data_IF_440157026318
#
_entry.id   IF_440157026318
#
_cell.length_a   1.000
_cell.length_b   1.000
_cell.length_c   1.000
_cell.angle_alpha   90.00
_cell.angle_beta   90.00
_cell.angle_gamma   90.00
#
_symmetry.space_group_name_H-M   'P 1'
#
loop_
_entity.id
_entity.type
_entity.pdbx_description
1 polymer ?
#
# COMPACT_ATOMS: atom_id res chain seq x y z
N UNK A 1 -7.57 -40.21 8.11
CA UNK A 1 -7.47 -39.59 6.93
C UNK A 1 -6.31 -38.44 6.75
N UNK A 2 -5.36 -38.68 6.12
CA UNK A 2 -4.14 -37.91 6.56
C UNK A 2 -4.36 -36.54 5.94
N UNK A 3 -4.55 -35.61 7.28
CA UNK A 3 -4.60 -34.14 7.06
C UNK A 3 -2.77 -33.52 7.75
N UNK A 4 -2.07 -34.12 7.12
CA UNK A 4 -0.72 -34.01 7.57
C UNK A 4 0.03 -33.75 6.27
N UNK A 5 -0.40 -34.41 4.76
CA UNK A 5 0.20 -34.19 4.18
C UNK A 5 -0.36 -33.11 2.98
N UNK A 6 -1.14 -32.20 3.10
CA UNK A 6 -1.53 -30.67 2.37
C UNK A 6 -1.45 -29.68 3.21
N UNK A 7 -0.58 -29.70 3.99
CA UNK A 7 0.16 -28.88 4.91
C UNK A 7 1.20 -28.22 4.14
N UNK A 8 2.15 -28.72 3.61
CA UNK A 8 3.29 -28.66 2.88
C UNK A 8 3.26 -27.85 1.50
N UNK A 9 2.75 -27.41 1.08
CA UNK A 9 2.46 -27.08 -0.39
C UNK A 9 1.95 -25.77 -0.97
N UNK A 10 1.66 -25.14 0.18
CA UNK A 10 1.46 -23.80 -0.38
C UNK A 10 1.91 -22.78 0.83
N UNK A 11 3.64 -22.51 0.67
CA UNK A 11 3.88 -21.37 1.42
C UNK A 11 4.59 -19.99 0.63
N UNK A 12 3.52 -19.05 0.65
CA UNK A 12 3.73 -17.61 0.42
C UNK A 12 5.06 -17.59 0.16
N UNK A 13 5.77 -16.41 -0.43
CA UNK A 13 6.70 -15.81 -0.89
C UNK A 13 6.67 -14.47 -0.59
N UNK A 14 7.03 -13.75 0.42
CA UNK A 14 6.99 -12.14 -0.55
C UNK A 14 8.47 -11.30 -0.16
N UNK A 15 8.54 -10.86 -1.01
CA UNK A 15 9.75 -9.99 -1.45
C UNK A 15 9.48 -8.88 -0.55
N UNK A 16 10.07 -8.24 0.59
CA UNK A 16 10.53 -7.59 1.18
C UNK A 16 11.76 -6.45 1.06
N UNK A 17 11.68 -5.58 1.41
CA UNK A 17 12.95 -4.23 1.42
C UNK A 17 12.07 -2.56 1.13
N UNK A 18 12.87 -1.84 1.48
CA UNK A 18 12.41 -0.55 0.88
C UNK A 18 11.76 -0.50 -0.99
N UNK A 19 11.00 0.01 -0.97
CA UNK A 19 10.68 0.51 -2.48
C UNK A 19 12.47 1.18 -3.49
N UNK A 20 12.09 0.86 -4.19
CA UNK A 20 13.28 1.26 -5.41
C UNK A 20 14.57 0.48 -4.76
N UNK A 21 14.86 -1.03 -3.68
CA UNK A 21 16.12 -1.43 -3.76
C UNK A 21 15.66 -2.98 -4.79
N UNK A 22 14.86 -3.11 -5.76
CA UNK A 22 15.20 -3.89 -6.43
C UNK A 22 14.23 -5.13 -6.13
N UNK A 23 13.15 -5.03 -5.22
CA UNK A 23 11.73 -5.71 -5.03
C UNK A 23 11.24 -6.44 -6.96
N UNK A 24 10.61 -5.51 -7.89
CA UNK A 24 10.32 -5.96 -9.04
C UNK A 24 11.26 -6.58 -9.75
N UNK A 25 12.74 -6.45 -9.84
CA UNK A 25 13.40 -7.15 -10.52
C UNK A 25 13.46 -8.37 -10.46
N UNK A 26 13.74 -8.83 -9.16
CA UNK A 26 13.68 -10.39 -7.96
C UNK A 26 12.38 -10.81 -8.09
N UNK A 27 11.31 -9.73 -7.73
CA UNK A 27 10.32 -10.67 -8.48
C UNK A 27 9.76 -11.46 -9.85
N UNK A 28 10.45 -10.65 -10.70
CA UNK A 28 10.52 -10.56 -12.23
C UNK A 28 11.30 -12.42 -12.69
N UNK A 29 12.87 -11.92 -11.57
CA UNK A 29 13.43 -13.29 -11.66
C UNK A 29 12.55 -14.40 -11.01
N UNK A 30 12.05 -14.35 -10.05
CA UNK A 30 10.80 -15.81 -9.35
C UNK A 30 10.21 -16.17 -9.98
N UNK A 31 9.30 -15.15 -10.99
CA UNK A 31 8.34 -15.75 -11.80
C UNK A 31 8.82 -16.24 -13.39
N UNK A 32 9.92 -16.51 -13.30
CA UNK A 32 10.49 -17.13 -14.82
C UNK A 32 10.50 -18.40 -13.83
N UNK A 33 10.59 -18.95 -12.40
CA UNK A 33 10.27 -20.31 -12.24
C UNK A 33 9.23 -21.31 -12.06
N UNK A 34 9.12 -22.39 -12.97
CA UNK A 34 7.69 -23.30 -13.24
C UNK A 34 7.03 -23.36 -12.47
N UNK A 35 7.53 -23.45 -11.14
CA UNK A 35 6.93 -23.72 -9.62
C UNK A 35 6.12 -22.28 -9.22
N UNK A 36 6.50 -21.17 -9.36
CA UNK A 36 6.13 -19.87 -8.23
C UNK A 36 5.44 -19.04 -9.86
N UNK A 37 4.20 -18.29 -9.07
CA UNK A 37 3.21 -17.83 -9.67
C UNK A 37 3.71 -16.27 -8.96
N UNK A 38 3.95 -15.29 -10.01
CA UNK A 38 4.14 -13.93 -9.39
C UNK A 38 2.46 -12.88 -9.10
N UNK A 39 2.21 -12.43 -8.39
CA UNK A 39 1.04 -11.77 -8.39
C UNK A 39 1.29 -10.28 -8.54
N UNK A 40 -0.10 -9.33 -8.83
CA UNK A 40 0.90 -8.32 -8.78
C UNK A 40 0.48 -7.48 -7.43
N UNK A 41 1.66 -6.36 -7.30
CA UNK A 41 1.98 -5.62 -6.13
C UNK A 41 0.17 -5.11 -5.32
N UNK A 42 -0.05 -6.17 -4.09
CA UNK A 42 -1.04 -6.63 -3.76
C UNK A 42 -1.73 -5.40 -2.51
N UNK A 43 -0.78 -4.86 -1.92
CA UNK A 43 -0.82 -3.91 -0.70
C UNK A 43 -1.99 -3.95 0.23
N UNK A 44 -2.70 -4.45 -0.02
CA UNK A 44 -4.13 -4.94 1.12
C UNK A 44 -3.87 -5.98 2.43
N UNK A 45 -3.22 -6.63 1.99
CA UNK A 45 -3.07 -8.04 3.47
C UNK A 45 -2.45 -7.34 4.42
N UNK A 46 -1.49 -6.56 4.16
CA UNK A 46 -0.97 -6.06 5.72
C UNK A 46 -2.20 -5.06 6.30
N UNK A 47 -2.72 -4.67 5.65
CA UNK A 47 -3.58 -3.90 6.47
C UNK A 47 -5.17 -4.65 6.80
N UNK A 48 -5.35 -5.80 5.96
CA UNK A 48 -6.58 -6.92 6.32
C UNK A 48 -6.11 -7.78 7.54
N UNK A 49 -4.60 -8.03 7.68
CA UNK A 49 -3.77 -8.62 8.94
C UNK A 49 -3.97 -7.63 10.07
N UNK A 50 -4.13 -6.07 10.36
CA UNK A 50 -4.00 -5.30 11.22
C UNK A 50 -6.28 -5.07 11.15
N UNK A 51 -6.72 -4.81 10.44
CA UNK A 51 -8.30 -5.47 10.71
C UNK A 51 -8.60 -6.71 11.08
N UNK A 52 -8.04 -7.99 10.80
CA UNK A 52 -8.23 -8.57 11.45
C UNK A 52 -8.01 -9.06 13.10
N UNK A 53 -6.75 -8.63 13.40
CA UNK A 53 -6.86 -8.50 14.91
C UNK A 53 -7.72 -7.85 15.46
N UNK A 54 -8.13 -6.50 14.74
CA UNK A 54 -9.46 -5.46 15.68
C UNK A 54 -10.60 -6.81 15.68
N UNK A 55 -10.93 -7.38 14.82
CA UNK A 55 -12.17 -8.33 14.24
C UNK A 55 -11.76 -9.29 15.98
N UNK A 56 -10.70 -10.09 16.01
CA UNK A 56 -10.19 -11.11 16.75
C UNK A 56 -10.50 -10.41 18.27
N UNK A 57 -10.22 -9.23 19.11
CA UNK A 57 -10.08 -8.36 19.87
C UNK A 57 -11.33 -8.37 20.50
N UNK A 58 -12.65 -7.74 18.81
CA UNK A 58 -13.96 -7.45 19.22
C UNK A 58 -14.41 -8.44 19.71
N UNK A 59 -14.43 -9.30 18.97
CA UNK A 59 -14.64 -11.25 19.13
C UNK A 59 -14.48 -11.96 20.14
N UNK A 60 -13.52 -11.59 21.00
CA UNK A 60 -13.37 -11.87 22.92
C UNK A 60 -13.56 -10.97 23.60
N UNK A 61 -13.91 -9.77 23.57
CA UNK A 61 -13.64 -8.74 24.24
C UNK A 61 -14.74 -9.04 25.99
N UNK A 62 -15.50 -9.94 25.53
CA UNK A 62 -16.71 -10.23 26.98
C UNK A 62 -16.39 -11.71 27.14
N UNK A 63 -15.03 -12.27 26.91
CA UNK A 63 -14.45 -13.48 27.38
C UNK A 63 -16.30 -14.18 26.60
N UNK A 64 -16.14 -15.76 27.72
CA UNK A 64 -17.08 -16.35 27.15
C UNK A 64 -18.42 -15.89 26.56
N UNK A 65 -18.34 -14.59 27.02
CA UNK A 65 -19.71 -14.13 25.95
C UNK A 65 -19.43 -13.91 25.14
N UNK A 66 -18.44 -13.76 24.09
CA UNK A 66 -18.10 -13.48 22.66
C UNK A 66 -17.45 -14.64 22.40
N UNK A 67 -18.38 -14.49 20.76
CA UNK A 67 -18.55 -16.00 20.15
C UNK A 67 -16.87 -16.79 19.93
N UNK A 68 -16.03 -15.75 19.59
CA UNK A 68 -14.70 -16.57 19.59
C UNK A 68 -13.90 -17.03 20.97
N UNK A 69 -14.23 -16.26 22.21
CA UNK A 69 -13.72 -17.08 22.85
C UNK A 69 -15.02 -18.04 23.38
N UNK A 70 -16.12 -18.24 23.47
CA UNK A 70 -17.25 -19.09 23.81
C UNK A 70 -16.67 -20.54 22.68
N UNK A 71 -16.00 -20.95 21.75
CA UNK A 71 -15.71 -21.15 20.87
C UNK A 71 -14.41 -22.05 21.16
N UNK A 72 -13.05 -21.35 21.89
CA UNK A 72 -12.04 -21.86 21.98
C UNK A 72 -11.21 -21.38 20.95
N UNK A 73 -11.40 -20.50 20.10
CA UNK A 73 -10.68 -19.97 18.96
C UNK A 73 -10.03 -19.48 19.11
N UNK A 74 -8.01 -19.78 19.06
CA UNK A 74 -7.14 -19.29 19.02
C UNK A 74 -6.78 -18.16 18.26
N UNK A 75 -6.53 -17.01 18.21
CA UNK A 75 -6.24 -15.71 17.65
C UNK A 75 -5.21 -16.45 16.02
N UNK A 76 -4.38 -16.96 16.02
CA UNK A 76 -3.34 -17.91 15.57
C UNK A 76 -4.36 -18.89 14.58
N UNK A 77 -5.01 -20.13 15.02
CA UNK A 77 -6.19 -20.24 14.26
C UNK A 77 -7.08 -19.30 13.63
N UNK A 78 -7.38 -18.06 14.18
CA UNK A 78 -8.30 -17.09 13.29
C UNK A 78 -7.65 -16.09 12.50
N UNK A 79 -6.51 -16.01 12.48
CA UNK A 79 -5.65 -15.51 11.29
C UNK A 79 -5.35 -16.61 10.19
N UNK A 80 -5.18 -17.72 10.54
CA UNK A 80 -4.64 -18.93 9.97
C UNK A 80 -5.01 -19.24 8.67
N UNK A 81 -7.05 -19.41 9.19
CA UNK A 81 -8.15 -19.31 8.46
C UNK A 81 -8.34 -18.63 7.08
N UNK A 82 -8.05 -17.07 7.82
CA UNK A 82 -8.43 -16.33 6.41
C UNK A 82 -7.34 -16.80 5.76
N UNK A 83 -5.87 -16.45 5.94
CA UNK A 83 -4.81 -16.77 5.02
C UNK A 83 -5.20 -18.06 4.35
N UNK A 84 -5.41 -19.00 4.25
CA UNK A 84 -5.66 -20.34 4.13
C UNK A 84 -7.14 -19.77 2.34
N UNK A 85 -7.93 -18.79 3.27
CA UNK A 85 -8.75 -18.63 2.30
C UNK A 85 -8.14 -17.94 0.84
N UNK A 86 -7.52 -16.54 1.40
CA UNK A 86 -6.62 -16.17 0.56
C UNK A 86 -5.79 -16.88 0.17
N UNK A 87 -5.03 -17.44 0.09
CA UNK A 87 -3.87 -18.73 -0.21
C UNK A 87 -4.99 -19.58 -1.78
N UNK A 88 -6.22 -20.03 -0.98
CA UNK A 88 -6.69 -20.41 -2.25
C UNK A 88 -7.38 -19.45 -3.24
N UNK A 89 -7.87 -18.78 -2.86
CA UNK A 89 -8.41 -18.05 -3.65
C UNK A 89 -7.35 -17.57 -4.32
N UNK A 90 -6.25 -17.40 -4.43
CA UNK A 90 -4.98 -17.07 -5.28
C UNK A 90 -4.65 -17.59 -6.54
N UNK A 91 -4.64 -19.26 -5.70
CA UNK A 91 -4.15 -20.65 -6.92
C UNK A 91 -5.75 -20.84 -7.49
N UNK A 92 -6.59 -20.77 -7.15
CA UNK A 92 -7.58 -21.24 -7.76
C UNK A 92 -7.83 -20.22 -9.13
N UNK A 93 -7.72 -19.00 -8.83
CA UNK A 93 -7.71 -17.82 -10.07
C UNK A 93 -6.57 -17.98 -10.94
N UNK A 94 -5.30 -18.45 -10.68
CA UNK A 94 -3.83 -18.43 -11.12
C UNK A 94 -4.07 -18.46 -12.47
N UNK A 95 -4.77 -19.34 -13.29
CA UNK A 95 -5.17 -19.50 -14.91
C UNK A 95 -5.78 -18.46 -15.56
N UNK A 96 -6.61 -18.03 -14.36
CA UNK A 96 -7.02 -16.52 -15.15
C UNK A 96 -6.25 -15.20 -15.34
N UNK A 97 -5.24 -15.36 -14.40
CA UNK A 97 -4.27 -13.92 -14.00
C UNK A 97 -3.27 -14.28 -14.88
N UNK A 98 -2.60 -15.51 -15.70
CA UNK A 98 -1.90 -15.78 -16.56
C UNK A 98 -2.73 -15.56 -18.05
N UNK A 99 -3.73 -15.91 -17.84
CA UNK A 99 -4.08 -15.73 -19.58
C UNK A 99 -4.45 -14.25 -19.54
N UNK A 100 -4.78 -13.29 -18.50
CA UNK A 100 -4.98 -11.95 -18.51
C UNK A 100 -3.60 -11.10 -19.04
N UNK A 101 -2.68 -11.70 -18.45
CA UNK A 101 -1.00 -11.17 -18.11
C UNK A 101 -0.54 -11.47 -19.89
N UNK A 102 -0.81 -12.89 -20.60
CA UNK A 102 -0.44 -13.16 -21.78
C UNK A 102 -1.00 -12.16 -22.47
N UNK A 103 -2.93 -12.10 -22.67
CA UNK A 103 -3.44 -10.52 -23.22
C UNK A 103 -2.98 -9.25 -23.07
N UNK A 104 -2.36 -8.78 -22.08
CA UNK A 104 -1.84 -7.42 -22.20
C UNK A 104 0.03 -7.42 -22.51
N UNK A 105 0.43 -8.66 -22.95
CA UNK A 105 1.96 -8.66 -23.25
C UNK A 105 1.84 -8.11 -24.85
N UNK A 106 0.26 -8.78 -25.50
CA UNK A 106 0.12 -8.57 -26.86
C UNK A 106 -0.33 -7.23 -27.71
N UNK A 107 -0.42 -6.35 -26.05
CA UNK A 107 -0.90 -5.37 -26.25
C UNK A 107 0.38 -3.94 -25.94
N UNK A 108 1.72 -3.87 -25.84
CA UNK A 108 2.31 -3.34 -24.64
C UNK A 108 2.69 -1.87 -25.15
N UNK A 109 2.31 -1.22 -24.60
CA UNK A 109 2.46 -0.11 -24.97
C UNK A 109 5.06 0.66 -25.03
N UNK A 110 5.44 0.90 -25.63
CA UNK A 110 6.69 1.00 -25.46
C UNK A 110 6.79 1.91 -24.58
N UNK A 111 7.78 1.55 -23.33
CA UNK A 111 7.94 1.92 -22.13
C UNK A 111 7.49 1.26 -20.65
N UNK A 112 6.52 0.49 -20.67
CA UNK A 112 5.99 0.11 -19.87
C UNK A 112 6.83 -1.11 -19.45
N UNK A 113 7.01 -1.72 -18.26
CA UNK A 113 7.52 -3.08 -17.70
C UNK A 113 7.38 -4.18 -18.23
N UNK A 114 7.80 -4.91 -18.95
CA UNK A 114 7.23 -5.62 -19.67
C UNK A 114 6.74 -6.93 -19.25
N UNK A 115 5.56 -6.62 -18.14
CA UNK A 115 4.56 -7.34 -17.70
C UNK A 115 4.51 -8.99 -18.66
N UNK A 116 4.57 -8.07 -19.68
CA UNK A 116 4.69 -9.57 -21.16
C UNK A 116 5.58 -10.40 -21.78
N UNK A 117 6.49 -10.10 -20.59
CA UNK A 117 8.05 -11.55 -20.67
C UNK A 117 7.45 -12.54 -19.89
N UNK A 118 6.53 -12.77 -19.81
CA UNK A 118 6.56 -13.96 -18.52
C UNK A 118 5.73 -14.72 -19.25
N UNK A 119 6.23 -15.51 -20.22
CA UNK A 119 6.13 -16.85 -21.48
C UNK A 119 5.89 -17.96 -20.75
N UNK A 120 5.12 -18.65 -19.73
CA UNK A 120 4.64 -19.78 -19.53
C UNK A 120 4.84 -20.47 -20.53
N UNK A 121 5.82 -21.40 -20.31
CA UNK A 121 5.89 -22.34 -20.89
C UNK A 121 4.52 -23.38 -21.32
N UNK A 122 4.26 -23.66 -22.28
CA UNK A 122 2.81 -24.53 -22.06
C UNK A 122 3.36 -25.73 -22.05
N UNK A 123 2.31 -26.28 -21.04
CA UNK A 123 2.75 -27.50 -20.24
C UNK A 123 2.85 -27.95 -18.99
N UNK A 124 3.81 -27.11 -18.30
CA UNK A 124 3.59 -27.22 -17.13
C UNK A 124 2.86 -26.64 -16.11
N UNK A 125 2.04 -27.44 -15.63
CA UNK A 125 0.89 -27.02 -14.91
C UNK A 125 0.98 -27.12 -13.03
N UNK A 126 2.46 -26.51 -12.71
CA UNK A 126 2.77 -26.83 -11.63
C UNK A 126 3.10 -25.57 -10.78
N UNK A 127 2.21 -24.33 -10.60
CA UNK A 127 2.84 -23.10 -9.92
C UNK A 127 2.08 -23.35 -8.50
N UNK A 128 2.63 -23.71 -8.00
CA UNK A 128 2.39 -24.32 -6.23
C UNK A 128 2.18 -23.50 -5.53
N UNK A 129 2.72 -22.17 -5.85
CA UNK A 129 3.60 -21.05 -4.83
C UNK A 129 3.39 -19.56 -5.54
N UNK A 130 2.73 -18.80 -4.59
CA UNK A 130 2.69 -17.49 -5.05
C UNK A 130 3.78 -16.34 -4.49
N UNK A 131 3.57 -15.31 -5.31
CA UNK A 131 5.01 -14.56 -5.00
C UNK A 131 4.41 -13.38 -4.88
N UNK A 132 4.89 -12.47 -3.88
CA UNK A 132 3.97 -10.82 -4.29
C UNK A 132 5.60 -10.17 -3.54
N UNK A 133 5.30 -9.12 -4.69
CA UNK A 133 6.89 -8.56 -4.35
C UNK A 133 6.15 -6.80 -4.06
N UNK A 134 5.24 -6.57 -3.35
CA UNK A 134 4.98 -5.40 -2.27
C UNK A 134 5.84 -4.80 -1.18
N UNK A 135 6.46 -3.56 -1.66
CA UNK A 135 7.83 -3.14 -0.87
C UNK A 135 7.01 -2.81 0.53
N UNK A 136 5.76 -2.29 0.68
CA UNK A 136 5.11 -1.82 1.85
C UNK A 136 5.08 -2.88 2.76
N UNK A 137 4.64 -4.03 2.51
CA UNK A 137 4.73 -5.26 3.16
C UNK A 137 6.11 -5.35 4.27
N UNK A 138 7.26 -5.19 3.97
CA UNK A 138 8.33 -4.40 4.65
C UNK A 138 7.60 -4.43 6.12
N UNK A 139 6.81 -3.30 6.51
CA UNK A 139 5.83 -3.23 7.38
C UNK A 139 5.52 -3.74 7.92
N UNK A 140 4.65 -4.84 7.48
CA UNK A 140 3.94 -5.80 8.05
C UNK A 140 4.33 -7.30 8.03
N UNK A 141 4.89 -7.10 8.00
CA UNK A 141 5.64 -8.62 8.01
C UNK A 141 5.34 -9.27 9.26
N UNK A 142 4.98 -9.08 10.93
CA UNK A 142 4.44 -10.17 11.55
C UNK A 142 3.04 -10.52 11.47
N UNK A 143 2.13 -9.44 10.81
CA UNK A 143 0.55 -9.37 10.44
C UNK A 143 0.41 -10.88 9.05
N UNK A 144 0.97 -10.51 7.91
CA UNK A 144 1.57 -11.64 7.02
C UNK A 144 1.62 -13.13 7.66
N UNK A 145 2.75 -12.97 8.81
CA UNK A 145 3.01 -14.11 9.46
C UNK A 145 2.00 -15.27 9.93
N UNK A 146 0.85 -14.41 10.31
CA UNK A 146 0.21 -14.68 11.39
C UNK A 146 -0.72 -15.43 10.03
N UNK A 147 -1.53 -14.37 9.17
CA UNK A 147 -2.26 -14.76 7.85
C UNK A 147 -1.61 -16.22 7.63
N UNK A 148 -0.18 -16.33 7.51
CA UNK A 148 0.32 -17.52 6.44
C UNK A 148 1.54 -18.01 7.11
N UNK A 149 1.56 -18.59 8.26
CA UNK A 149 2.63 -19.35 9.44
C UNK A 149 3.34 -20.00 8.35
N UNK A 150 2.93 -20.96 7.35
CA UNK A 150 3.97 -21.14 6.30
C UNK A 150 4.86 -20.02 5.30
N UNK A 151 4.31 -19.10 5.53
CA UNK A 151 5.16 -17.46 4.69
C UNK A 151 6.98 -17.83 4.66
N UNK A 152 7.48 -17.62 3.31
CA UNK A 152 9.31 -17.44 3.75
C UNK A 152 9.26 -15.72 3.08
N UNK A 153 9.68 -15.10 3.46
CA UNK A 153 10.39 -13.34 3.18
C UNK A 153 11.91 -13.13 2.90
N UNK A 154 12.26 -12.94 2.04
CA UNK A 154 12.78 -12.25 1.01
C UNK A 154 13.36 -10.88 1.46
N UNK A 155 13.91 -10.95 2.24
CA UNK A 155 14.73 -8.81 2.36
C UNK A 155 15.46 -8.71 1.34
N UNK A 156 15.24 -8.28 0.08
CA UNK A 156 16.15 -7.27 -0.69
C UNK A 156 16.76 -5.91 0.30
N UNK A 157 17.91 -6.14 0.26
CA UNK A 157 18.47 -4.86 0.96
C UNK A 157 19.47 -4.33 -0.32
N UNK A 158 19.72 -2.50 -0.35
CA UNK A 158 20.35 -1.77 -1.23
C UNK A 158 21.03 -0.98 -0.67
N UNK A 159 21.61 -0.41 -0.82
CA UNK A 159 22.36 0.79 -0.66
C UNK A 159 21.56 1.98 -0.60
N UNK A 160 21.40 2.97 0.86
CA UNK A 160 20.54 4.45 0.82
C UNK A 160 20.73 5.11 0.00
N UNK A 161 22.05 5.56 -0.80
CA UNK A 161 21.93 6.70 -1.42
C UNK A 161 21.16 6.54 -3.02
N UNK A 162 22.03 5.01 -3.34
CA UNK A 162 20.82 4.64 -4.25
C UNK A 162 19.32 4.51 -4.18
N UNK A 163 18.84 4.32 -3.27
CA UNK A 163 17.57 4.27 -2.95
C UNK A 163 16.43 5.48 -2.82
N UNK A 164 16.98 6.31 -1.99
CA UNK A 164 17.09 7.56 -2.04
C UNK A 164 16.90 8.69 -3.24
N UNK A 165 18.33 8.65 -4.23
CA UNK A 165 18.02 8.79 -5.71
C UNK A 165 16.99 7.99 -6.64
N UNK A 166 16.88 6.86 -5.93
CA UNK A 166 15.63 6.58 -7.04
C UNK A 166 14.36 6.85 -6.60
N UNK A 167 13.56 7.01 -5.26
CA UNK A 167 12.75 7.08 -4.85
C UNK A 167 12.22 8.85 -4.93
N UNK A 168 13.28 9.58 -5.11
CA UNK A 168 13.06 11.11 -5.32
C UNK A 168 13.31 11.25 -6.87
N UNK A 169 13.87 10.41 -7.86
CA UNK A 169 13.76 10.50 -8.85
C UNK A 169 12.31 9.70 -9.68
N UNK A 170 11.69 9.12 -8.99
CA UNK A 170 10.33 8.40 -9.16
C UNK A 170 9.50 9.14 -9.70
N UNK A 171 9.08 10.04 -8.94
CA UNK A 171 8.00 11.59 -9.02
C UNK A 171 8.06 12.23 -9.51
N UNK A 172 9.37 12.03 -10.35
CA UNK A 172 9.30 13.39 -11.88
C UNK A 172 9.20 12.29 -12.97
N UNK A 173 8.70 11.27 -12.79
CA UNK A 173 8.45 10.20 -14.18
C UNK A 173 6.43 10.50 -13.84
N UNK A 174 6.18 11.50 -12.81
CA UNK A 174 4.68 11.41 -13.34
C UNK A 174 3.55 10.45 -12.78
N UNK A 175 4.25 9.39 -11.99
CA UNK A 175 3.76 7.74 -11.16
C UNK A 175 2.92 8.24 -10.28
N UNK A 176 3.11 9.36 -9.40
CA UNK A 176 2.74 9.82 -8.10
C UNK A 176 3.52 9.61 -6.98
N UNK A 177 4.10 10.73 -6.35
CA UNK A 177 4.73 11.14 -5.56
C UNK A 177 4.69 9.71 -4.07
N UNK A 178 6.10 8.68 -3.53
CA UNK A 178 6.18 8.15 -2.93
C UNK A 178 6.88 9.18 -1.47
N UNK A 179 7.18 10.21 -1.60
CA UNK A 179 7.76 11.02 -0.61
C UNK A 179 7.48 12.16 -0.85
N UNK A 180 7.40 13.22 0.01
CA UNK A 180 7.22 14.73 -0.26
C UNK A 180 8.85 15.40 -0.31
N UNK A 181 9.87 15.11 0.24
CA UNK A 181 11.22 15.31 0.50
C UNK A 181 11.94 14.39 0.56
N UNK A 182 13.41 14.74 0.59
CA UNK A 182 14.74 13.73 1.02
C UNK A 182 14.52 13.03 2.14
N UNK A 183 13.84 14.09 3.22
CA UNK A 183 13.91 13.68 4.71
C UNK A 183 13.15 12.73 4.85
N UNK A 184 11.62 12.99 4.01
CA UNK A 184 10.98 11.09 4.42
C UNK A 184 11.20 10.14 3.42
N UNK A 185 11.90 10.44 2.05
CA UNK A 185 12.90 9.58 1.81
C UNK A 185 13.70 8.56 2.88
N UNK A 186 15.11 9.21 3.25
CA UNK A 186 15.55 8.65 3.97
C UNK A 186 14.44 7.69 5.26
N UNK A 187 14.03 8.42 5.84
CA UNK A 187 12.69 8.13 7.02
C UNK A 187 12.44 6.66 6.29
N UNK A 188 11.87 6.73 5.48
CA UNK A 188 11.02 5.44 4.89
C UNK A 188 12.20 4.63 4.63
N UNK A 189 13.15 4.44 3.70
CA UNK A 189 13.91 3.40 3.99
C UNK A 189 14.63 2.69 5.20
N UNK A 190 15.09 4.17 6.48
CA UNK A 190 14.91 3.44 7.51
C UNK A 190 13.87 2.61 8.25
N UNK A 191 12.73 3.14 7.88
CA UNK A 191 11.76 2.44 8.74
C UNK A 191 11.41 0.65 8.02
N UNK A 192 11.89 1.02 6.80
CA UNK A 192 11.28 -0.29 5.99
C UNK A 192 12.47 -1.72 6.04
N UNK A 193 13.65 -0.93 6.35
CA UNK A 193 14.68 -1.82 6.19
C UNK A 193 15.44 -2.28 8.19
N UNK A 194 14.87 -1.08 8.85
CA UNK A 194 14.65 -2.22 10.31
C UNK A 194 13.70 -2.85 10.78
N UNK A 195 12.75 -2.63 9.99
CA UNK A 195 11.24 -3.47 10.05
C UNK A 195 12.08 -4.88 9.36
N UNK A 196 12.70 -4.95 8.56
CA UNK A 196 12.66 -6.25 8.23
C UNK A 196 14.14 -6.50 8.76
N UNK A 197 15.40 -6.09 9.38
CA UNK A 197 16.12 -6.76 9.93
C UNK A 197 15.57 -7.02 11.60
N UNK A 198 14.51 -6.22 11.62
CA UNK A 198 14.18 -6.69 13.25
C UNK A 198 13.13 -8.50 12.73
N UNK A 199 12.57 -8.37 11.68
CA UNK A 199 12.15 -9.79 10.82
C UNK A 199 13.20 -10.60 10.81
N UNK A 200 14.13 -10.55 10.63
CA UNK A 200 15.79 -11.26 10.46
C UNK A 200 15.58 -12.02 11.78
N UNK A 201 16.14 -10.83 12.75
CA UNK A 201 15.89 -11.50 14.12
C UNK A 201 15.11 -12.13 14.84
N UNK A 202 13.54 -11.70 14.79
CA UNK A 202 12.43 -12.23 15.25
C UNK A 202 12.60 -13.83 14.58
N UNK A 203 12.52 -13.81 13.43
CA UNK A 203 12.00 -14.94 12.82
C UNK A 203 13.14 -16.10 12.35
N UNK A 204 14.29 -15.51 12.36
CA UNK A 204 15.51 -16.18 11.95
C UNK A 204 15.68 -16.72 10.11
N UNK A 205 16.69 -17.37 9.87
CA UNK A 205 17.43 -17.30 8.23
C UNK A 205 16.34 -18.67 7.54
N UNK A 206 15.68 -19.48 8.74
CA UNK A 206 14.73 -20.33 7.97
C UNK A 206 13.17 -19.86 7.55
N UNK A 207 12.95 -18.81 8.00
CA UNK A 207 12.02 -17.98 7.21
C UNK A 207 12.46 -16.69 6.71
N UNK A 208 13.20 -15.86 6.93
CA UNK A 208 13.37 -14.36 6.16
C UNK A 208 15.24 -14.60 5.94
N UNK A 209 14.65 -14.42 4.89
CA UNK A 209 16.41 -14.62 3.41
C UNK A 209 16.62 -12.63 3.16
N UNK A 210 17.77 -12.64 4.01
CA UNK A 210 18.59 -11.35 2.93
C UNK A 210 19.18 -11.53 2.02
N UNK A 211 19.16 -11.29 0.90
CA UNK A 211 19.13 -10.76 -0.43
C UNK A 211 20.30 -9.29 -0.65
N UNK A 212 21.54 -9.08 -0.72
CA UNK A 212 22.05 -8.10 -1.10
C UNK A 212 21.55 -7.25 -2.59
N UNK A 213 21.21 -6.49 -2.72
CA UNK A 213 21.03 -5.82 -4.44
C UNK A 213 22.34 -5.99 -5.46
N UNK A 214 23.03 -6.09 -4.60
CA UNK A 214 24.80 -5.87 -4.94
C UNK A 214 25.30 -7.71 -5.84
N UNK A 215 24.81 -8.80 -4.49
CA UNK A 215 24.98 -9.72 -5.08
C UNK A 215 24.51 -10.13 -6.09
N UNK A 216 23.29 -9.75 -6.04
CA UNK A 216 22.00 -9.88 -7.50
C UNK A 216 22.77 -9.36 -8.67
N UNK A 217 23.25 -8.32 -8.78
CA UNK A 217 23.63 -7.65 -9.89
C UNK A 217 25.20 -8.52 -10.40
N UNK A 218 26.30 -8.06 -9.31
CA UNK A 218 27.55 -8.51 -9.55
C UNK A 218 27.77 -10.44 -9.81
N UNK A 219 26.89 -11.45 -9.03
CA UNK A 219 27.07 -12.56 -9.18
C UNK A 219 25.84 -13.19 -8.79
N UNK A 220 24.68 -12.88 -9.52
CA UNK A 220 23.49 -13.50 -10.33
C UNK A 220 23.05 -14.54 -10.36
N UNK A 221 23.71 -15.63 -10.50
CA UNK A 221 23.66 -16.99 -10.51
C UNK A 221 23.85 -17.70 -9.30
N UNK A 222 25.22 -17.39 -8.47
CA UNK A 222 25.55 -17.47 -7.21
C UNK A 222 24.37 -17.04 -6.04
N UNK A 223 23.97 -16.02 -6.15
CA UNK A 223 23.05 -14.96 -5.24
C UNK A 223 21.33 -15.73 -5.60
N UNK A 224 20.97 -16.67 -6.75
CA UNK A 224 19.75 -17.04 -6.87
C UNK A 224 19.93 -18.51 -6.90
N UNK A 225 20.75 -19.44 -6.57
CA UNK A 225 20.54 -21.04 -6.37
C UNK A 225 21.14 -20.28 -4.95
N UNK A 226 21.65 -19.92 -4.34
CA UNK A 226 21.44 -19.42 -2.86
C UNK A 226 19.75 -19.04 -2.35
N UNK A 227 19.03 -18.43 -2.98
CA UNK A 227 17.86 -18.16 -2.93
C UNK A 227 17.13 -19.23 -3.08
N UNK A 228 17.08 -19.67 -3.86
CA UNK A 228 16.33 -21.18 -4.17
C UNK A 228 16.94 -21.75 -3.23
N UNK A 229 17.67 -22.52 -3.16
CA UNK A 229 18.23 -23.92 -1.63
C UNK A 229 17.33 -23.09 -0.49
N UNK A 230 17.32 -22.03 0.02
CA UNK A 230 16.31 -21.23 0.51
C UNK A 230 14.40 -21.33 0.71
N UNK A 231 14.30 -21.29 -0.20
CA UNK A 231 13.39 -21.61 -0.87
C UNK A 231 12.65 -23.13 -0.68
N UNK A 232 13.80 -24.22 -0.75
CA UNK A 232 13.71 -25.53 -1.41
C UNK A 232 12.64 -25.50 -2.63
N UNK A 233 13.53 -24.52 -3.83
CA UNK A 233 13.37 -24.80 -4.96
C UNK A 233 14.43 -25.29 -6.07
N UNK A 234 14.74 -26.13 -6.50
CA UNK A 234 15.19 -26.09 -7.85
C UNK A 234 15.93 -25.19 -8.62
N UNK A 235 17.02 -24.68 -8.72
CA UNK A 235 17.62 -23.70 -9.63
C UNK A 235 16.84 -23.90 -10.34
N UNK A 236 16.19 -22.89 -11.65
CA UNK A 236 15.69 -22.68 -12.84
C UNK A 236 16.89 -21.34 -13.43
N UNK A 237 17.43 -22.01 -14.42
CA UNK A 237 18.48 -20.75 -15.22
C UNK A 237 17.53 -19.62 -16.09
N UNK A 238 16.36 -19.77 -16.25
CA UNK A 238 15.58 -19.26 -16.79
C UNK A 238 15.49 -17.47 -15.42
N UNK A 239 15.54 -17.99 -15.03
CA UNK A 239 15.18 -16.68 -13.54
C UNK A 239 16.70 -15.77 -13.74
N UNK A 240 17.33 -16.32 -14.53
CA UNK A 240 18.66 -15.18 -14.75
C UNK A 240 17.97 -14.06 -16.20
N UNK A 241 17.49 -14.53 -16.81
CA UNK A 241 17.30 -13.97 -18.15
C UNK A 241 16.53 -12.40 -17.89
N UNK A 242 15.76 -12.12 -16.44
CA UNK A 242 15.42 -10.62 -16.68
C UNK A 242 16.83 -9.77 -16.12
N UNK A 243 17.61 -10.37 -15.17
CA UNK A 243 18.95 -9.62 -15.15
C UNK A 243 20.00 -9.45 -16.56
N UNK A 244 19.83 -10.35 -17.68
CA UNK A 244 20.40 -10.04 -18.63
C UNK A 244 20.36 -8.65 -19.45
N UNK A 245 18.84 -8.30 -19.23
CA UNK A 245 18.47 -6.90 -19.51
C UNK A 245 18.74 -5.90 -18.65
N UNK A 246 19.51 -4.73 -18.74
CA UNK A 246 19.22 -3.52 -17.89
C UNK A 246 18.24 -2.81 -17.75
N UNK A 247 17.33 -3.23 -16.84
CA UNK A 247 16.32 -2.77 -16.40
C UNK A 247 16.13 -1.86 -15.93
N UNK A 248 16.39 -0.24 -15.60
CA UNK A 248 16.33 0.54 -15.34
C UNK A 248 14.60 1.32 -15.13
N UNK A 249 14.35 0.81 -14.02
CA UNK A 249 13.14 1.43 -13.76
C UNK A 249 12.85 3.01 -13.73
N UNK A 250 13.86 3.85 -13.36
CA UNK A 250 14.30 4.96 -12.90
C UNK A 250 15.58 5.25 -13.98
N UNK A 251 15.18 6.19 -14.74
CA UNK A 251 16.36 6.80 -15.81
C UNK A 251 17.24 7.80 -14.79
N UNK A 252 17.72 7.49 -13.59
CA UNK A 252 18.33 8.64 -12.36
C UNK A 252 19.27 8.91 -13.53
N UNK A 253 19.27 10.41 -13.37
CA UNK A 253 20.36 11.08 -14.00
C UNK A 253 21.60 11.18 -13.52
N UNK A 254 22.77 11.29 -13.89
CA UNK A 254 24.33 10.79 -13.24
C UNK A 254 24.49 12.00 -12.18
N UNK A 255 23.99 12.80 -12.85
CA UNK A 255 24.39 14.79 -12.30
C UNK A 255 22.99 14.96 -11.04
N UNK A 256 21.65 13.95 -11.07
CA UNK A 256 20.47 14.47 -9.85
C UNK A 256 22.03 13.94 -8.64
N UNK A 257 21.88 14.84 -8.03
CA UNK A 257 21.89 14.90 -6.78
C UNK A 257 20.91 15.07 -5.50
N UNK A 258 21.60 14.19 -4.43
CA UNK A 258 21.36 14.24 -3.27
C UNK A 258 21.72 15.32 -2.64
N UNK A 259 20.95 15.90 -1.25
CA UNK A 259 21.66 17.22 -0.27
C UNK A 259 20.63 18.29 -0.17
N UNK A 260 19.52 18.33 0.24
CA UNK A 260 19.06 19.29 0.14
C UNK A 260 19.24 19.69 1.82
N UNK A 261 19.16 20.93 1.50
CA UNK A 261 20.18 21.58 2.92
C UNK A 261 18.84 21.42 4.21
N UNK A 262 17.46 20.91 4.07
CA UNK A 262 16.95 20.79 4.79
C UNK A 262 16.40 19.90 5.44
N UNK A 263 17.13 19.21 4.72
CA UNK A 263 17.00 17.48 5.28
C UNK A 263 18.28 17.26 6.99
N UNK A 264 17.65 17.08 7.71
CA UNK A 264 18.50 16.76 9.07
C UNK A 264 19.57 16.11 9.00
N UNK A 265 20.67 16.49 9.33
CA UNK A 265 21.78 15.25 8.64
C UNK A 265 22.22 14.43 10.15
N UNK A 266 21.45 14.12 10.87
CA UNK A 266 21.32 13.89 11.41
C UNK A 266 20.84 11.87 11.27
N UNK A 267 19.01 12.16 10.36
CA UNK A 267 19.14 11.08 10.25
C UNK A 267 19.61 10.34 8.67
N UNK A 268 20.45 11.62 8.06
CA UNK A 268 21.25 11.14 6.98
C UNK A 268 22.53 10.16 7.50
N UNK A 269 23.16 10.56 8.68
CA UNK A 269 23.99 9.59 9.00
C UNK A 269 23.97 8.44 9.92
N UNK A 270 22.44 8.39 10.37
CA UNK A 270 21.94 7.21 11.17
C UNK A 270 21.81 5.89 9.74
N UNK A 271 21.13 6.49 8.57
CA UNK A 271 20.73 6.37 7.52
C UNK A 271 22.20 5.42 7.10
N UNK A 272 22.99 6.16 6.54
CA UNK A 272 24.24 5.70 5.86
C UNK A 272 25.10 4.68 6.79
N UNK A 273 24.82 4.90 8.20
CA UNK A 273 25.22 4.32 9.05
C UNK A 273 25.02 2.63 9.25
N UNK A 274 23.62 2.83 9.33
CA UNK A 274 22.80 1.28 9.37
C UNK A 274 23.00 0.87 7.82
N UNK A 275 23.22 1.45 7.14
CA UNK A 275 23.29 0.99 5.09
C UNK A 275 25.03 0.40 5.31
N UNK A 276 25.52 0.60 6.01
CA UNK A 276 27.43 0.18 6.14
C UNK A 276 27.19 -0.78 6.95
N UNK A 277 26.53 -0.96 8.25
CA UNK A 277 26.40 -1.92 8.90
C UNK A 277 25.85 -3.12 8.43
N UNK A 278 24.46 -3.62 7.55
CA UNK A 278 24.10 -3.98 6.98
C UNK A 278 24.74 -4.48 6.01
N UNK A 279 25.32 -4.17 4.88
CA UNK A 279 26.92 -4.28 4.44
C UNK A 279 27.28 -5.05 4.55
N UNK A 280 28.02 -5.23 6.05
CA UNK A 280 29.15 -5.67 6.61
C UNK A 280 28.76 -7.01 7.55
N UNK A 281 27.45 -6.71 7.79
CA UNK A 281 27.05 -7.89 9.31
C UNK A 281 26.22 -8.69 8.40
N UNK A 282 26.40 -10.31 8.78
CA UNK A 282 26.03 -11.52 7.89
C UNK A 282 25.08 -11.22 8.47
N UNK A 283 23.82 -12.54 8.29
CA UNK A 283 22.04 -12.26 8.73
C UNK A 283 22.73 -13.23 10.07
N UNK A 284 21.62 -12.49 10.98
CA UNK A 284 21.64 -13.64 12.74
C UNK A 284 21.50 -15.21 12.20
N UNK A 285 21.95 -15.98 12.68
CA UNK A 285 22.21 -17.08 12.59
C UNK A 285 20.68 -17.89 13.13
N UNK A 286 20.36 -17.69 14.04
CA UNK A 286 19.31 -17.89 14.78
C UNK A 286 18.06 -17.00 14.82
N UNK A 287 16.89 -17.22 15.60
CA UNK A 287 15.43 -16.28 15.80
C UNK A 287 16.35 -16.23 16.87
N UNK A 288 15.92 -14.97 17.85
CA UNK A 288 15.95 -14.56 18.90
C UNK A 288 14.42 -14.24 19.67
N UNK A 289 14.08 -14.78 20.64
CA UNK A 289 13.08 -14.71 21.85
C UNK A 289 12.38 -13.20 21.66
N UNK A 290 13.75 -12.34 22.39
CA UNK A 290 13.29 -11.10 22.54
C UNK A 290 12.94 -10.18 21.32
N UNK A 291 13.28 -10.74 20.27
CA UNK A 291 12.83 -9.72 19.15
C UNK A 291 11.62 -10.19 18.18
N UNK A 292 11.33 -11.67 18.64
CA UNK A 292 9.92 -11.80 18.31
C UNK A 292 8.92 -11.25 19.18
N UNK A 293 9.37 -10.82 20.72
CA UNK A 293 8.33 -10.47 20.91
C UNK A 293 8.22 -8.65 20.77
N UNK A 294 9.37 -7.98 20.47
CA UNK A 294 9.60 -6.76 19.76
C UNK A 294 9.03 -6.45 18.43
N UNK A 295 8.69 -7.47 18.02
CA UNK A 295 8.00 -7.86 16.08
C UNK A 295 6.45 -7.39 16.95
N UNK A 296 6.24 -8.63 17.58
CA UNK A 296 4.80 -8.02 17.84
C UNK A 296 4.05 -7.21 18.87
N UNK A 297 4.85 -6.81 19.83
CA UNK A 297 4.97 -4.84 20.12
C UNK A 297 5.06 -4.31 19.07
N UNK A 298 5.72 -4.19 17.93
CA UNK A 298 5.63 -3.71 16.99
C UNK A 298 4.32 -3.67 15.87
N UNK A 299 3.63 -4.87 15.68
CA UNK A 299 2.72 -4.92 15.09
C UNK A 299 1.11 -4.65 16.01
N UNK A 300 1.34 -4.77 17.67
CA UNK A 300 0.36 -4.31 17.68
C UNK A 300 0.16 -2.85 18.62
N UNK A 301 1.62 -1.75 18.12
CA UNK A 301 1.64 -0.68 17.97
C UNK A 301 0.71 0.03 16.87
N UNK A 302 0.79 -0.43 15.43
CA UNK A 302 0.31 -0.78 14.61
C UNK A 302 -1.24 -0.43 15.00
N UNK A 303 -1.45 -1.44 15.33
CA UNK A 303 -3.24 -2.01 15.29
C UNK A 303 -3.58 -0.80 16.16
N UNK A 304 -3.28 -0.01 17.03
CA UNK A 304 -3.35 0.76 17.76
C UNK A 304 -3.42 2.20 17.01
N UNK A 305 -2.30 2.97 16.16
CA UNK A 305 -1.86 3.68 15.20
C UNK A 305 -2.77 4.04 14.19
N UNK A 306 -3.61 2.87 13.86
CA UNK A 306 -4.45 2.53 12.34
C UNK A 306 -5.99 2.88 13.38
N UNK A 307 -6.07 2.20 14.27
CA UNK A 307 -7.27 2.69 15.15
C UNK A 307 -7.34 4.42 15.47
N UNK A 308 -6.71 4.75 15.67
CA UNK A 308 -6.36 6.44 16.23
C UNK A 308 -6.73 6.88 14.67
N UNK A 309 -6.29 6.39 13.60
CA UNK A 309 -6.07 7.08 12.38
C UNK A 309 -8.14 6.79 11.82
N UNK A 310 -8.22 6.04 12.11
CA UNK A 310 -9.70 5.96 11.61
C UNK A 310 -10.56 6.43 12.25
N UNK A 311 -10.26 6.74 13.84
CA UNK A 311 -11.00 7.75 14.29
C UNK A 311 -10.99 9.19 14.01
N UNK A 312 -10.12 9.69 13.83
CA UNK A 312 -9.78 10.77 13.27
C UNK A 312 -10.22 11.46 12.04
N UNK A 313 -9.97 10.55 10.87
CA UNK A 313 -10.62 10.25 9.81
C UNK A 313 -12.36 10.94 10.03
N UNK A 314 -12.65 9.83 10.91
CA UNK A 314 -14.74 9.49 10.82
C UNK A 314 -14.97 11.13 11.49
N UNK A 315 -13.88 11.93 12.69
CA UNK A 315 -14.22 13.15 13.00
C UNK A 315 -14.04 14.26 12.21
N UNK A 316 -13.22 13.83 10.91
CA UNK A 316 -12.75 15.04 10.08
C UNK A 316 -14.19 14.80 9.31
N UNK A 317 -14.71 13.42 8.27
CA UNK A 317 -15.71 13.61 7.68
C UNK A 317 -16.82 14.08 8.36
N UNK A 318 -16.92 13.82 9.83
CA UNK A 318 -18.10 14.89 10.64
C UNK A 318 -18.13 16.06 10.11
N UNK A 319 -16.85 16.60 10.46
CA UNK A 319 -16.86 17.98 10.01
C UNK A 319 -17.35 18.72 8.71
N UNK A 320 -16.59 17.65 7.75
CA UNK A 320 -16.51 18.11 6.76
C UNK A 320 -18.38 18.25 6.17
N UNK A 321 -18.95 17.08 6.24
CA UNK A 321 -20.71 16.98 6.31
C UNK A 321 -21.33 18.29 6.88
N UNK A 322 -20.96 18.56 8.41
CA UNK A 322 -21.21 19.94 8.84
C UNK A 322 -20.80 21.10 8.21
N UNK A 323 -19.82 21.02 7.69
CA UNK A 323 -19.37 22.49 6.54
C UNK A 323 -20.16 22.53 5.50
N UNK A 324 -20.27 21.10 4.60
CA UNK A 324 -21.29 21.40 3.69
C UNK A 324 -22.61 21.47 3.70
N UNK A 325 -23.29 21.33 4.76
CA UNK A 325 -24.77 21.66 4.80
C UNK A 325 -24.49 23.18 5.11
N UNK A 326 -23.44 23.82 6.24
CA UNK A 326 -23.63 25.19 6.36
C UNK A 326 -23.52 25.86 4.52
N UNK A 327 -22.39 25.71 4.35
CA UNK A 327 -22.22 25.95 2.56
C UNK A 327 -23.30 26.10 1.93
N UNK A 328 -24.14 24.87 1.82
CA UNK A 328 -25.26 25.13 1.05
C UNK A 328 -26.54 25.97 1.58
N UNK A 329 -26.94 26.07 3.06
CA UNK A 329 -27.51 27.01 3.57
C UNK A 329 -27.27 28.26 3.10
N UNK A 330 -26.10 28.85 3.13
CA UNK A 330 -25.24 29.91 3.08
C UNK A 330 -26.10 30.44 1.32
N UNK A 331 -25.69 29.33 0.84
CA UNK A 331 -25.54 29.60 -0.78
C UNK A 331 -27.32 29.76 -1.23
N UNK A 332 -28.13 28.97 -0.82
CA UNK A 332 -29.81 29.41 -0.86
C UNK A 332 -29.73 31.02 -0.26
N UNK A 333 -29.33 31.12 0.70
CA UNK A 333 -29.41 32.65 1.25
C UNK A 333 -28.90 33.98 0.50
N UNK A 334 -27.81 33.46 -0.46
CA UNK A 334 -27.37 34.16 -1.14
C UNK A 334 -27.98 34.22 -2.52
N UNK A 335 -28.97 33.46 -3.09
CA UNK A 335 -29.70 32.78 -3.95
C UNK A 335 -30.93 33.81 -3.81
N UNK A 336 -31.05 33.88 -2.89
CA UNK A 336 -32.89 34.41 -2.67
C UNK A 336 -32.42 36.27 -2.91
N UNK A 337 -31.34 36.58 -1.51
CA UNK A 337 -30.99 38.19 -1.58
C UNK A 337 -30.64 38.25 -3.21
N UNK A 338 -29.99 37.53 -4.11
CA UNK A 338 -29.81 37.96 -5.93
C UNK A 338 -30.96 38.09 -6.05
N UNK A 339 -31.84 37.20 -5.98
CA UNK A 339 -33.23 37.12 -6.37
C UNK A 339 -33.99 38.87 -6.14
N UNK A 340 -33.50 38.59 -4.62
CA UNK A 340 -34.72 39.87 -4.30
C UNK A 340 -34.08 41.59 -4.52
N UNK A 341 -32.62 41.19 -4.75
CA UNK A 341 -31.67 42.35 -5.54
C UNK A 341 -31.85 42.46 -7.04
N UNK A 342 -32.58 41.73 -7.61
CA UNK A 342 -32.90 41.54 -9.05
C UNK A 342 -34.84 42.23 -9.37
N UNK A 343 -35.26 41.61 -8.54
CA UNK A 343 -36.44 42.47 -8.24
C UNK A 343 -36.66 43.71 -7.55
N UNK A 344 -35.67 44.30 -6.81
CA UNK A 344 -35.91 45.53 -6.14
C UNK A 344 -35.34 46.58 -7.89
N UNK A 345 -34.63 46.25 -8.55
CA UNK A 345 -33.91 46.23 -9.74
C UNK A 345 -34.79 46.80 -10.88
N UNK A 346 -35.65 45.67 -11.20
CA UNK A 346 -36.91 45.56 -12.18
C UNK A 346 -37.85 46.92 -11.52
N UNK A 347 -38.47 46.52 -10.44
CA UNK A 347 -39.24 47.74 -9.80
C UNK A 347 -38.46 49.20 -9.96
N UNK A 348 -37.63 49.30 -9.68
CA UNK A 348 -36.86 50.91 -9.84
C UNK A 348 -36.81 50.93 -11.38
N UNK A 349 -36.52 50.08 -12.30
CA UNK A 349 -36.69 50.44 -13.60
C UNK A 349 -38.06 50.80 -14.15
N UNK A 350 -38.97 49.81 -13.79
CA UNK A 350 -40.63 49.77 -14.17
C UNK A 350 -41.23 51.31 -13.67
N UNK A 351 -40.44 51.70 -12.27
CA UNK A 351 -41.44 53.00 -12.18
C UNK A 351 -40.36 53.69 -12.32
N UNK A 352 -39.24 53.87 -12.70
CA UNK A 352 -38.18 55.11 -12.74
C UNK A 352 -38.68 56.07 -14.26
N UNK A 353 -39.12 55.12 -15.00
CA UNK A 353 -39.59 55.48 -16.56
C UNK A 353 -40.32 56.55 -16.68
N UNK A 354 -41.51 56.65 -15.23
CA UNK A 354 -42.77 57.31 -15.63
C UNK A 354 -42.77 58.74 -14.50
N UNK A 355 -41.62 59.55 -14.44
CA UNK A 355 -41.60 60.58 -14.04
C UNK A 355 -42.13 61.85 -15.45
N UNK A 356 -42.41 61.85 -16.23
CA UNK A 356 -43.15 62.80 -17.23
C UNK A 356 -43.88 62.55 -18.31
N UNK A 357 -44.97 61.72 -17.59
CA UNK A 357 -46.14 61.80 -18.65
C UNK A 357 -47.39 61.36 -17.55
N UNK A 358 -48.39 61.83 -16.86
CA UNK A 358 -49.51 61.56 -16.44
C UNK A 358 -49.61 61.41 -14.62
N UNK A 359 -49.82 62.64 -13.87
CA UNK A 359 -50.30 62.69 -13.03
C UNK A 359 -51.68 62.41 -13.18
N UNK A 360 -52.16 61.17 -12.52
CA UNK A 360 -53.46 61.28 -12.15
C UNK A 360 -54.12 60.00 -12.24
N UNK A 361 -54.40 59.13 -11.69
CA UNK A 361 -55.11 57.61 -11.44
C UNK A 361 -55.27 56.35 -11.19
N UNK A 362 -53.55 55.99 -11.68
CA UNK A 362 -53.65 54.90 -11.50
C UNK A 362 -52.91 54.43 -10.01
N UNK A 363 -52.35 55.49 -9.25
CA UNK A 363 -51.42 55.02 -8.21
C UNK A 363 -52.40 54.53 -7.19
N UNK A 364 -53.64 54.90 -6.53
CA UNK A 364 -54.89 54.55 -5.73
C UNK A 364 -54.92 52.79 -5.99
N UNK A 365 -55.25 52.44 -7.10
CA UNK A 365 -55.65 51.20 -7.46
C UNK A 365 -54.57 50.34 -7.03
N UNK A 366 -53.44 50.02 -7.05
CA UNK A 366 -52.23 49.68 -7.46
C UNK A 366 -51.66 49.82 -5.81
N UNK A 367 -51.82 50.43 -5.21
CA UNK A 367 -51.51 50.19 -3.50
C UNK A 367 -52.10 49.63 -2.64
N UNK A 368 -53.97 49.47 -3.06
CA UNK A 368 -54.59 48.60 -2.57
C UNK A 368 -54.30 47.13 -2.77
N UNK A 369 -53.66 46.50 -3.74
CA UNK A 369 -53.23 45.37 -4.03
C UNK A 369 -52.08 45.04 -3.02
N UNK A 370 -51.22 45.81 -2.79
CA UNK A 370 -49.78 45.29 -1.97
C UNK A 370 -50.30 45.21 -0.22
N UNK A 371 -51.44 45.76 -0.18
CA UNK A 371 -51.68 45.50 1.43
C UNK A 371 -51.54 43.89 1.92
N UNK A 372 -50.77 43.13 2.63
CA UNK A 372 -50.78 42.27 3.02
C UNK A 372 -51.82 41.41 3.12
N UNK A 373 -51.97 40.15 3.41
CA UNK A 373 -52.56 39.32 3.99
C UNK A 373 -52.47 39.25 5.61
N UNK A 374 -53.29 39.24 6.75
CA UNK A 374 -53.08 39.25 7.42
C UNK A 374 -52.64 37.61 8.00
N UNK A 375 -51.77 37.27 9.03
CA UNK A 375 -51.26 36.17 9.64
C UNK A 375 -52.58 36.13 10.38
N UNK A 376 -53.14 34.79 9.57
CA UNK A 376 -53.81 34.02 10.70
C UNK A 376 -53.58 32.31 11.26
N UNK A 377 -53.53 32.66 12.71
CA UNK A 377 -53.33 31.74 13.59
C UNK A 377 -52.48 30.21 13.24
#
# INVERSE_FOLDING_TARGET
MDSSAATLTNKPIFVVGSPRSGTSILTWCLGQHPNMLVIPESAWMGDFAIDLAIRYQIGTARGNRSVLSAMDIEREEFFARFGQSINDLILNHRKDLERKRSGYAARAVPNAMPEASMTVQPGVNRKARWVDGTPEYSLHICGLRKLFPGALFIHIVRDVDSVVRSILNFDRLGEGSLVANEQEAYNYWLRTVSSCLLAERAYGPRVVFRLRYSALVDTPEAALRSLFNFLSEPFAAECLTPLQKRINSSNVRDDFKIGDPETDPSLVEQAMRLSTEVEKTPQPPEASPGASDEMEAAFNKRISEYCNAQQVIAALQKRAERLAKEIKGKRAIIQHLRARRQRYKLRRWCFGQDSDKHRNGWWSALRESFRRPTRKS
#
